data_IF_447786892881
#
_entry.id   IF_447786892881
#
_cell.length_a   1.000
_cell.length_b   1.000
_cell.length_c   1.000
_cell.angle_alpha   90.00
_cell.angle_beta   90.00
_cell.angle_gamma   90.00
#
_symmetry.space_group_name_H-M   'P 1'
#
loop_
_entity.id
_entity.type
_entity.pdbx_description
1 polymer ?
#
# COMPACT_ATOMS: atom_id res chain seq x y z
N UNK A 1 14.56 14.87 10.38
CA UNK A 1 13.16 15.88 9.69
C UNK A 1 12.43 14.69 8.91
N UNK A 2 12.99 14.98 7.81
CA UNK A 2 12.28 14.15 6.95
C UNK A 2 11.54 12.80 7.23
N UNK A 3 11.50 12.08 7.74
CA UNK A 3 10.95 11.02 8.42
C UNK A 3 9.70 11.13 9.23
N UNK A 4 9.54 12.22 10.36
CA UNK A 4 8.45 12.96 10.94
C UNK A 4 7.48 13.69 9.62
N UNK A 5 7.86 14.65 8.81
CA UNK A 5 7.24 14.83 8.49
C UNK A 5 6.57 13.38 7.20
N UNK A 6 7.29 12.18 6.90
CA UNK A 6 6.62 11.29 6.25
C UNK A 6 5.34 10.44 6.96
N UNK A 7 5.95 10.60 8.46
CA UNK A 7 4.96 9.91 8.98
C UNK A 7 3.84 10.21 9.47
N UNK A 8 3.83 12.08 9.58
CA UNK A 8 3.01 13.02 10.16
C UNK A 8 1.51 13.16 8.12
N UNK A 9 2.35 13.28 7.47
CA UNK A 9 1.33 12.92 6.01
C UNK A 9 0.65 11.61 5.72
N UNK A 10 1.48 10.44 6.38
CA UNK A 10 0.95 9.31 6.20
C UNK A 10 -0.04 8.71 7.11
N UNK A 11 -0.18 9.68 8.27
CA UNK A 11 -1.10 9.55 9.01
C UNK A 11 -2.13 10.38 8.81
N UNK A 12 -2.04 11.35 8.09
CA UNK A 12 -3.47 12.27 7.85
C UNK A 12 -3.38 11.47 6.35
N UNK A 13 -3.16 10.79 5.31
CA UNK A 13 -3.33 10.45 4.32
C UNK A 13 -4.90 9.91 3.89
N UNK A 14 -4.95 8.40 5.08
CA UNK A 14 -5.90 7.63 4.71
C UNK A 14 -7.27 8.49 5.09
N UNK A 15 -7.03 9.08 6.10
CA UNK A 15 -8.52 10.10 5.99
C UNK A 15 -8.86 11.24 5.01
N UNK A 16 -7.75 11.86 3.82
CA UNK A 16 -7.80 12.62 2.72
C UNK A 16 -8.80 11.45 1.99
N UNK A 17 -8.25 10.05 1.30
CA UNK A 17 -8.35 8.96 0.37
C UNK A 17 -9.85 8.87 0.77
N UNK A 18 -10.00 8.64 2.15
CA UNK A 18 -11.73 8.28 3.07
C UNK A 18 -12.96 9.39 2.51
N UNK A 19 -12.32 10.45 2.74
CA UNK A 19 -13.25 11.82 2.24
C UNK A 19 -13.35 11.57 0.90
N UNK A 20 -12.57 11.22 -0.21
CA UNK A 20 -12.51 11.94 -1.31
C UNK A 20 -13.65 10.28 -2.01
N UNK A 21 -12.90 9.12 -0.98
CA UNK A 21 -13.66 7.39 -1.63
C UNK A 21 -14.95 7.14 -1.81
N UNK A 22 -15.64 8.00 -0.43
CA UNK A 22 -16.75 7.91 -0.01
C UNK A 22 -18.00 8.60 -1.08
N UNK A 23 -17.44 9.61 -1.81
CA UNK A 23 -18.42 10.42 -3.18
C UNK A 23 -18.43 9.27 -4.37
N UNK A 24 -17.89 7.83 -3.94
CA UNK A 24 -18.21 6.83 -5.31
C UNK A 24 -18.45 5.75 -5.23
N UNK A 25 -19.23 5.85 -3.96
CA UNK A 25 -20.00 4.59 -3.67
C UNK A 25 -19.84 3.44 -2.96
N UNK A 26 -20.23 2.48 -2.50
CA UNK A 26 -20.06 1.45 -0.93
C UNK A 26 -18.21 0.94 -1.25
N UNK A 27 -18.71 0.15 -2.68
CA UNK A 27 -17.60 -0.21 -3.27
C UNK A 27 -15.95 0.52 -3.39
N UNK A 28 -16.21 1.61 -4.05
CA UNK A 28 -14.72 2.12 -4.51
C UNK A 28 -14.35 2.73 -2.90
N UNK A 29 -15.76 3.41 -2.11
CA UNK A 29 -15.30 3.86 -0.56
C UNK A 29 -14.43 2.77 0.22
N UNK A 30 -15.50 1.09 0.43
CA UNK A 30 -14.44 0.05 1.00
C UNK A 30 -13.01 -0.20 0.68
N UNK A 31 -12.81 0.34 -0.75
CA UNK A 31 -11.37 -0.25 -1.48
C UNK A 31 -11.22 -2.16 -1.15
N UNK A 32 -12.53 -2.24 -1.97
CA UNK A 32 -12.73 -3.80 -1.75
C UNK A 32 -11.64 -4.62 -2.97
N UNK A 33 -11.03 -3.95 -3.28
CA UNK A 33 -9.87 -4.45 -4.75
C UNK A 33 -8.45 -4.70 -3.70
N UNK A 34 -8.62 -4.17 -2.54
CA UNK A 34 -6.84 -4.11 -2.21
C UNK A 34 -7.24 -4.55 -0.52
N UNK A 35 -8.20 -4.51 -0.29
CA UNK A 35 -8.48 -5.01 1.11
C UNK A 35 -9.19 -6.47 0.99
N UNK A 36 -8.79 -7.46 1.45
CA UNK A 36 -9.25 -8.44 1.35
C UNK A 36 -10.57 -9.13 2.02
N UNK A 37 -11.49 -9.28 1.15
CA UNK A 37 -13.21 -9.34 1.75
C UNK A 37 -14.09 -9.30 0.85
N UNK A 38 -15.24 -9.59 0.94
CA UNK A 38 -16.50 -9.39 0.01
C UNK A 38 -16.57 -8.19 -0.72
N UNK A 39 -16.58 -8.26 -2.06
CA UNK A 39 -17.66 -6.92 -2.71
C UNK A 39 -18.74 -6.22 -1.90
N UNK A 40 -18.56 -4.97 -1.10
CA UNK A 40 -19.93 -4.89 -0.69
C UNK A 40 -20.75 -4.33 -1.05
N UNK A 41 -21.02 -4.18 -2.31
CA UNK A 41 -22.90 -3.94 -3.19
C UNK A 41 -23.19 -5.30 -3.45
N UNK A 42 -22.65 -6.46 -3.19
CA UNK A 42 -22.95 -7.71 -3.53
C UNK A 42 -22.75 -8.71 -2.47
N UNK A 43 -22.06 -8.28 -1.52
CA UNK A 43 -21.91 -9.10 -0.61
C UNK A 43 -20.92 -10.57 -1.11
N UNK A 44 -20.89 -10.58 -2.02
CA UNK A 44 -19.90 -12.03 -3.00
C UNK A 44 -18.33 -11.50 -3.10
N UNK A 45 -17.34 -12.72 -2.44
CA UNK A 45 -16.22 -13.25 -2.52
C UNK A 45 -15.86 -11.99 -3.37
N UNK A 46 -14.45 -11.72 -3.46
CA UNK A 46 -13.96 -11.12 -4.55
C UNK A 46 -12.91 -12.27 -5.20
N UNK A 47 -13.49 -12.48 -6.42
CA UNK A 47 -13.10 -13.75 -6.85
C UNK A 47 -13.13 -12.98 -9.11
N UNK A 48 -12.25 -14.11 -9.78
CA UNK A 48 -11.98 -13.37 -11.02
C UNK A 48 -13.53 -13.27 -11.74
N UNK A 49 -14.36 -14.26 -11.44
CA UNK A 49 -15.85 -14.14 -12.16
C UNK A 49 -16.53 -12.82 -11.24
N UNK A 50 -16.74 -13.06 -10.07
CA UNK A 50 -17.43 -11.37 -9.62
C UNK A 50 -16.60 -10.20 -10.15
N UNK A 51 -15.34 -10.12 -10.23
CA UNK A 51 -14.81 -8.93 -10.32
C UNK A 51 -15.40 -8.96 -11.65
N UNK A 52 -15.45 -9.73 -12.87
CA UNK A 52 -15.51 -9.60 -14.21
C UNK A 52 -17.24 -9.13 -14.50
N UNK A 53 -18.05 -9.69 -13.83
CA UNK A 53 -19.41 -9.22 -13.48
C UNK A 53 -19.44 -7.80 -13.37
N UNK A 54 -19.00 -7.60 -11.96
CA UNK A 54 -19.00 -6.32 -11.57
C UNK A 54 -18.70 -5.43 -12.43
N UNK A 55 -17.62 -5.82 -13.10
CA UNK A 55 -16.88 -4.74 -14.13
C UNK A 55 -18.15 -4.58 -15.24
N UNK A 56 -18.60 -5.53 -15.63
CA UNK A 56 -19.81 -5.72 -16.89
C UNK A 56 -21.16 -4.74 -16.05
N UNK A 57 -21.31 -4.81 -14.66
CA UNK A 57 -22.30 -3.99 -14.41
C UNK A 57 -22.58 -2.54 -14.84
N UNK A 58 -23.99 -2.00 -15.17
CA UNK A 58 -23.87 -0.72 -15.98
C UNK A 58 -24.24 0.12 -14.64
N UNK A 59 -24.53 -0.25 -13.65
CA UNK A 59 -24.61 0.11 -12.18
C UNK A 59 -23.09 0.69 -11.72
N UNK A 60 -22.07 -0.21 -11.94
CA UNK A 60 -21.21 0.21 -11.57
C UNK A 60 -20.01 1.27 -12.39
N UNK A 61 -20.55 1.19 -13.85
CA UNK A 61 -19.94 2.08 -14.73
C UNK A 61 -19.48 3.47 -14.16
N UNK A 62 -20.47 4.70 -13.77
CA UNK A 62 -20.01 5.74 -12.87
C UNK A 62 -18.84 5.57 -12.05
N UNK A 63 -18.64 4.63 -11.53
CA UNK A 63 -17.47 4.46 -10.15
C UNK A 63 -16.25 4.18 -10.50
N UNK A 64 -16.33 2.85 -11.47
CA UNK A 64 -14.97 2.53 -12.05
C UNK A 64 -13.84 3.53 -12.51
N UNK A 65 -14.09 4.51 -13.75
CA UNK A 65 -13.21 5.36 -13.88
C UNK A 65 -12.62 6.47 -12.87
N UNK A 66 -13.80 7.28 -12.24
CA UNK A 66 -13.18 7.98 -10.53
C UNK A 66 -11.68 6.64 -9.79
N UNK A 67 -12.25 5.43 -9.57
CA UNK A 67 -11.64 5.01 -8.89
C UNK A 67 -10.11 4.54 -9.55
N UNK A 68 -10.33 4.10 -10.94
CA UNK A 68 -9.22 3.95 -11.87
C UNK A 68 -7.95 5.69 -12.12
N UNK A 69 -8.78 6.77 -12.24
CA UNK A 69 -8.11 7.65 -12.45
C UNK A 69 -8.06 8.70 -10.92
N UNK A 70 -8.60 8.58 -10.08
CA UNK A 70 -8.57 9.56 -9.11
C UNK A 70 -7.67 8.74 -7.23
N UNK A 71 -8.27 7.76 -7.06
CA UNK A 71 -8.37 6.99 -5.78
C UNK A 71 -6.76 6.46 -6.37
N UNK A 72 -6.79 5.60 -7.72
CA UNK A 72 -4.85 5.46 -7.84
C UNK A 72 -4.01 6.37 -7.58
N UNK A 73 -3.93 7.22 -7.75
CA UNK A 73 -3.58 8.58 -7.94
C UNK A 73 -2.67 8.94 -6.48
N UNK A 74 -3.59 9.12 -5.50
CA UNK A 74 -4.01 8.97 -4.23
C UNK A 74 -2.79 7.90 -3.78
N UNK A 75 -3.23 6.87 -4.25
CA UNK A 75 -2.64 5.66 -3.47
C UNK A 75 -1.08 5.94 -3.63
N UNK A 76 -1.01 6.00 -5.13
CA UNK A 76 0.56 6.59 -5.45
C UNK A 76 1.73 7.48 -4.90
N UNK A 77 0.62 8.56 -4.03
CA UNK A 77 0.97 9.56 -2.84
C UNK A 77 1.16 8.66 -1.87
N UNK A 78 0.43 7.83 -1.21
CA UNK A 78 0.43 7.24 -0.05
C UNK A 78 1.71 6.41 0.13
N UNK A 79 1.79 5.16 -0.88
CA UNK A 79 2.92 4.61 -1.15
C UNK A 79 4.62 5.53 -1.24
N UNK A 80 4.79 6.58 -1.88
CA UNK A 80 5.40 7.46 -1.34
C UNK A 80 5.62 7.91 0.30
N UNK A 81 4.90 8.36 0.72
CA UNK A 81 4.68 8.84 2.43
C UNK A 81 5.11 7.86 2.74
N UNK A 82 4.17 6.37 2.61
CA UNK A 82 4.33 5.54 3.43
C UNK A 82 5.75 4.76 3.58
N UNK A 83 6.46 4.61 2.33
CA UNK A 83 7.90 4.30 2.20
C UNK A 83 8.59 4.95 2.36
N UNK A 84 8.53 6.34 1.74
CA UNK A 84 9.66 7.18 2.46
C UNK A 84 9.66 7.43 3.68
N UNK A 85 8.71 7.16 4.36
CA UNK A 85 8.67 6.95 6.21
C UNK A 85 9.64 5.90 6.20
N UNK A 86 9.10 4.63 6.10
CA UNK A 86 9.93 2.96 6.47
C UNK A 86 11.32 3.41 6.26
N UNK A 87 11.68 3.69 5.01
CA UNK A 87 12.84 3.84 4.17
C UNK A 87 13.94 4.74 4.76
N UNK A 88 13.12 6.00 5.32
CA UNK A 88 14.04 7.40 5.98
C UNK A 88 14.12 6.87 7.53
N UNK A 89 12.81 6.70 7.70
CA UNK A 89 13.00 6.02 9.41
C UNK A 89 13.68 5.24 9.82
N UNK A 90 13.62 3.88 9.01
CA UNK A 90 14.40 3.08 9.66
C UNK A 90 15.66 3.14 9.01
N UNK A 91 16.49 3.92 8.16
CA UNK A 91 17.97 4.30 7.82
C UNK A 91 18.04 5.14 8.91
N UNK A 92 17.61 5.98 9.49
CA UNK A 92 17.45 7.10 10.20
C UNK A 92 18.14 6.49 12.08
N UNK A 93 17.35 5.75 11.96
CA UNK A 93 17.25 4.86 14.17
C UNK A 93 18.56 3.50 13.32
N UNK A 94 18.51 3.06 12.20
CA UNK A 94 19.43 1.93 12.28
C UNK A 94 20.70 2.75 12.27
N UNK A 95 21.08 3.77 11.49
CA UNK A 95 22.47 4.94 11.44
C UNK A 95 22.52 5.31 13.05
N UNK A 96 21.47 5.56 13.91
CA UNK A 96 21.58 6.31 15.12
C UNK A 96 22.03 4.90 16.26
N UNK A 97 21.82 3.81 15.78
CA UNK A 97 22.17 2.54 16.85
C UNK A 97 23.38 1.79 15.80
N UNK A 98 24.00 2.65 15.00
CA UNK A 98 25.13 2.13 14.60
C UNK A 98 25.51 0.41 13.80
N UNK A 99 23.65 0.07 13.88
CA UNK A 99 23.36 -1.13 13.53
C UNK A 99 22.36 -1.18 12.22
N UNK A 100 23.16 -1.90 11.19
CA UNK A 100 23.98 -2.83 10.88
C UNK A 100 25.40 -1.56 10.45
N UNK A 101 26.12 -2.47 10.62
CA UNK A 101 27.61 -1.33 10.47
C UNK A 101 27.29 -0.80 9.23
N UNK A 102 27.18 0.94 9.51
CA UNK A 102 27.02 1.93 8.13
C UNK A 102 27.94 1.93 7.24
N UNK A 103 29.32 1.40 7.76
CA UNK A 103 30.71 1.46 6.75
C UNK A 103 30.03 0.16 6.01
N UNK A 104 29.10 -1.12 6.15
CA UNK A 104 29.23 -2.02 4.96
C UNK A 104 28.46 -1.95 3.90
N UNK A 105 28.71 -1.82 3.31
CA UNK A 105 28.34 -2.31 1.99
C UNK A 105 26.51 -2.84 1.81
N UNK A 106 26.04 -3.89 2.45
CA UNK A 106 24.52 -3.99 2.71
C UNK A 106 23.94 -3.68 3.78
N UNK A 107 24.58 -3.11 4.29
CA UNK A 107 23.77 -1.60 5.42
C UNK A 107 22.55 -1.46 4.53
N UNK A 108 22.27 -0.65 3.88
CA UNK A 108 21.50 0.02 2.82
C UNK A 108 19.92 -1.03 2.72
N UNK A 109 21.25 -2.27 1.96
CA UNK A 109 20.16 -3.36 1.80
C UNK A 109 19.11 -4.37 2.55
N UNK A 110 20.10 -3.84 3.60
CA UNK A 110 19.05 -4.89 4.68
C UNK A 110 18.21 -3.63 5.77
N UNK A 111 18.65 -2.84 5.79
CA UNK A 111 17.12 -1.92 6.02
C UNK A 111 16.17 -1.64 4.96
N UNK A 112 16.20 -1.83 4.06
CA UNK A 112 15.26 -1.05 2.72
C UNK A 112 14.28 -2.17 1.94
N UNK A 113 15.31 -3.65 2.34
CA UNK A 113 14.34 -4.52 1.09
C UNK A 113 13.26 -4.74 1.60
N UNK A 114 13.04 -4.82 3.13
CA UNK A 114 11.61 -5.14 3.07
C UNK A 114 10.77 -3.48 3.04
N UNK A 115 11.34 -2.45 3.21
CA UNK A 115 10.65 -1.18 2.45
C UNK A 115 10.23 -1.55 0.89
N UNK A 116 11.38 -1.61 0.66
CA UNK A 116 11.32 -1.65 -0.84
C UNK A 116 10.32 -2.45 -1.33
N UNK A 117 10.04 -4.24 -0.92
CA UNK A 117 9.31 -5.02 -1.23
C UNK A 117 7.81 -4.82 -1.25
N UNK A 118 7.54 -3.63 -0.43
CA UNK A 118 6.09 -3.08 0.26
C UNK A 118 6.00 -2.06 -0.91
N UNK A 119 6.69 -0.88 -1.56
CA UNK A 119 6.75 0.16 -1.91
C UNK A 119 6.67 -1.35 -3.73
N UNK A 120 7.29 -1.87 -4.26
CA UNK A 120 7.18 -2.39 -5.63
C UNK A 120 5.88 -3.06 -5.32
N UNK A 121 5.43 -3.89 -4.60
CA UNK A 121 4.05 -4.46 -4.70
C UNK A 121 2.62 -3.73 -4.50
N UNK A 122 3.20 -2.14 -3.74
CA UNK A 122 1.70 -1.58 -3.83
C UNK A 122 2.14 -0.87 -5.10
N UNK A 123 2.83 -0.99 -5.63
CA UNK A 123 2.89 -0.09 -7.85
C UNK A 123 2.63 -0.65 -7.95
N UNK A 124 2.97 -2.64 -8.19
CA UNK A 124 2.53 -3.68 -8.79
C UNK A 124 0.91 -3.64 -8.78
N UNK A 125 0.49 -3.52 -7.64
CA UNK A 125 -1.17 -3.85 -7.18
C UNK A 125 -1.93 -2.42 -8.08
N UNK A 126 -1.66 -1.77 -7.67
CA UNK A 126 -2.59 -0.40 -8.12
C UNK A 126 -2.31 -0.19 -10.16
N UNK A 127 -1.14 -0.71 -10.43
CA UNK A 127 -1.04 -1.04 -11.97
C UNK A 127 -1.70 -1.85 -12.48
N UNK A 128 -1.82 -2.88 -11.88
CA UNK A 128 -2.85 -4.00 -11.82
C UNK A 128 -4.50 -3.74 -11.79
N UNK A 129 -4.62 -3.26 -10.98
CA UNK A 129 -6.12 -2.55 -10.52
C UNK A 129 -6.03 -1.62 -11.81
N UNK A 130 -5.49 -0.48 -11.74
CA UNK A 130 -5.68 0.22 -12.93
C UNK A 130 -5.97 -0.78 -14.15
N UNK A 131 -5.08 -1.22 -14.70
CA UNK A 131 -5.34 -1.76 -15.98
C UNK A 131 -7.01 -2.54 -16.10
N UNK A 132 -7.31 -3.09 -15.21
CA UNK A 132 -7.84 -4.06 -15.01
C UNK A 132 -9.85 -3.06 -15.12
N UNK A 133 -9.43 -1.84 -14.31
CA UNK A 133 -10.46 -0.95 -14.49
C UNK A 133 -10.43 -0.42 -15.84
N UNK A 134 -9.65 -0.15 -16.05
CA UNK A 134 -9.35 1.07 -17.15
C UNK A 134 -9.34 0.12 -18.72
N UNK A 135 -9.19 -1.19 -18.88
CA UNK A 135 -9.86 -1.94 -19.65
C UNK A 135 -10.71 -3.25 -19.84
N UNK A 136 -11.12 -3.11 -18.30
CA UNK A 136 -12.03 -4.39 -18.61
C UNK A 136 -11.77 -5.88 -18.60
N UNK A 137 -10.58 -5.98 -19.12
CA UNK A 137 -9.68 -6.84 -18.88
C UNK A 137 -9.13 -8.02 -17.69
N UNK A 138 -10.14 -9.16 -17.45
CA UNK A 138 -9.76 -9.86 -16.48
C UNK A 138 -9.31 -11.01 -16.88
N UNK A 139 -8.05 -11.00 -17.12
CA UNK A 139 -7.68 -12.52 -17.61
C UNK A 139 -7.34 -13.63 -15.74
N UNK A 140 -6.85 -14.28 -15.88
CA UNK A 140 -6.82 -15.24 -14.52
C UNK A 140 -5.16 -14.89 -14.24
N UNK A 141 -4.44 -14.85 -14.95
CA UNK A 141 -3.04 -14.06 -14.82
C UNK A 141 -2.60 -12.87 -14.07
N UNK A 142 -3.85 -11.85 -14.51
CA UNK A 142 -3.70 -10.38 -13.96
C UNK A 142 -4.88 -10.44 -12.66
N UNK A 143 -5.92 -11.04 -12.71
CA UNK A 143 -6.13 -11.47 -11.34
C UNK A 143 -5.72 -11.99 -9.96
N UNK A 144 -4.87 -12.88 -10.42
CA UNK A 144 -3.72 -13.85 -9.84
C UNK A 144 -2.32 -13.14 -9.20
N UNK A 145 -1.85 -11.96 -10.38
CA UNK A 145 -0.93 -11.26 -9.81
C UNK A 145 -1.31 -9.74 -8.99
N UNK A 146 -2.56 -9.31 -9.56
CA UNK A 146 -3.70 -8.66 -8.29
C UNK A 146 -2.91 -8.76 -6.72
N UNK A 147 -3.93 -10.05 -6.87
CA UNK A 147 -4.14 -11.15 -5.09
C UNK A 147 -2.82 -11.24 -5.21
N UNK A 148 -1.46 -11.52 -5.80
CA UNK A 148 -0.61 -11.68 -4.76
C UNK A 148 0.48 -10.56 -4.54
N UNK A 149 0.03 -9.78 -5.43
CA UNK A 149 0.61 -8.30 -5.48
C UNK A 149 0.06 -7.65 -3.69
N UNK A 150 -1.27 -7.89 -3.68
CA UNK A 150 -1.94 -7.20 -2.60
C UNK A 150 -1.84 -8.34 -1.04
N UNK A 151 -1.31 -9.42 -1.16
CA UNK A 151 -1.08 -10.27 -0.19
C UNK A 151 0.66 -9.55 -0.06
N UNK A 152 1.64 -9.63 -0.93
CA UNK A 152 3.14 -9.27 -0.63
C UNK A 152 3.08 -7.80 -0.25
N UNK A 153 2.37 -6.79 -0.39
CA UNK A 153 2.11 -5.74 0.29
C UNK A 153 1.54 -5.75 2.06
N UNK A 154 0.61 -6.73 2.04
CA UNK A 154 -0.24 -6.25 3.12
C UNK A 154 1.25 -6.76 4.39
N UNK A 155 1.63 -7.57 3.40
CA UNK A 155 2.95 -8.46 4.61
C UNK A 155 4.00 -7.21 5.00
N UNK A 156 4.75 -6.76 4.02
CA UNK A 156 5.60 -6.32 3.83
C UNK A 156 5.18 -4.77 4.39
N UNK A 157 4.16 -4.35 4.25
CA UNK A 157 3.71 -3.40 5.11
C UNK A 157 3.87 -3.46 6.58
N UNK A 158 3.40 -4.55 7.22
CA UNK A 158 3.38 -5.32 8.74
C UNK A 158 4.59 -5.43 9.26
N UNK A 159 5.64 -5.92 8.43
CA UNK A 159 6.89 -6.21 8.61
C UNK A 159 8.32 -4.89 8.36
N UNK A 160 7.77 -3.76 7.58
CA UNK A 160 8.45 -2.65 7.32
C UNK A 160 7.87 -1.72 8.86
N UNK A 161 6.55 -2.12 9.30
CA UNK A 161 6.24 -1.70 10.43
C UNK A 161 6.50 -2.14 11.65
N UNK A 162 6.77 -3.76 11.41
CA UNK A 162 7.51 -4.22 12.68
C UNK A 162 8.44 -3.73 13.04
N UNK A 163 9.69 -3.62 11.79
CA UNK A 163 10.89 -3.24 11.93
C UNK A 163 11.39 -1.42 12.23
N UNK A 164 10.46 -0.65 11.74
CA UNK A 164 10.71 0.71 12.32
C UNK A 164 10.61 0.69 13.75
N UNK A 165 9.36 0.27 14.14
CA UNK A 165 9.20 0.18 15.78
C UNK A 165 10.07 -0.49 16.54
N UNK A 166 11.00 -1.64 16.08
CA UNK A 166 11.79 -2.47 16.63
C UNK A 166 13.47 -1.67 17.09
N UNK A 167 13.53 -0.95 15.23
CA UNK A 167 14.66 0.14 15.65
C UNK A 167 14.52 1.03 16.42
N UNK A 168 13.10 1.70 16.75
CA UNK A 168 12.83 3.05 17.37
C UNK A 168 13.10 2.76 18.90
N UNK A 169 12.39 1.52 19.30
CA UNK A 169 12.25 1.24 20.88
C UNK A 169 13.60 0.86 21.08
N UNK A 170 14.72 -0.11 20.28
CA UNK A 170 16.29 0.11 20.62
C UNK A 170 16.74 1.52 20.55
N UNK A 171 16.49 2.33 19.97
CA UNK A 171 16.99 3.27 20.09
C UNK A 171 16.17 4.36 21.36
N UNK A 172 15.35 4.53 21.80
CA UNK A 172 15.19 4.58 22.84
C UNK A 172 15.93 4.14 24.07
N UNK A 173 15.94 2.67 24.05
CA UNK A 173 16.43 1.79 25.11
C UNK A 173 18.09 2.10 25.29
N UNK A 174 19.19 2.42 24.24
CA UNK A 174 20.34 2.57 24.46
C UNK A 174 20.51 4.21 24.27
N UNK A 175 19.37 5.08 24.33
CA UNK A 175 19.58 6.75 24.21
C UNK A 175 19.50 7.05 25.98
N UNK A 176 18.85 5.55 26.81
CA UNK A 176 18.13 6.43 28.15
C UNK A 176 19.39 5.40 29.37
N UNK A 177 20.45 4.30 28.45
CA UNK A 177 21.25 4.12 29.15
C UNK A 177 22.64 4.71 28.96
#
# INVERSE_FOLDING_TARGET
MYAITFAAAAIIWPFIVAMISSRFGADVSARFLERPGPIPSTGEALTRRSLEQWLRSPANGPFRRPYARCIMLLDVIYIFLVGGFFVTGSLWLASALTWPDPANWWYCVAVCIVPAAYIISDFVEDAMIAQILLRHDVSDTKFNLMCLATTIKIVTFGAAAAQTVVLGICALLLSAA
#
